data_IF_196241931209
#
_entry.id   IF_196241931209
#
_cell.length_a   1.000
_cell.length_b   1.000
_cell.length_c   1.000
_cell.angle_alpha   90.00
_cell.angle_beta   90.00
_cell.angle_gamma   90.00
#
_symmetry.space_group_name_H-M   'P 1'
#
loop_
_entity.id
_entity.type
_entity.pdbx_description
1 polymer ?
#
# COMPACT_ATOMS: atom_id res chain seq x y z
N UNK A 1 43.99 54.87 -27.43
CA UNK A 1 43.31 55.41 -26.16
C UNK A 1 42.88 53.43 -25.90
N UNK A 2 43.48 52.89 -24.92
CA UNK A 2 43.53 51.35 -24.42
C UNK A 2 42.08 51.69 -23.72
N UNK A 3 41.35 50.49 -24.83
CA UNK A 3 39.73 50.05 -23.96
C UNK A 3 40.24 48.58 -23.26
N UNK A 4 40.30 48.49 -21.98
CA UNK A 4 40.50 47.19 -21.34
C UNK A 4 38.54 46.53 -21.03
N UNK A 5 38.15 45.91 -21.53
CA UNK A 5 37.48 44.52 -21.18
C UNK A 5 37.62 43.94 -20.32
N UNK A 6 37.10 43.85 -18.83
CA UNK A 6 37.35 42.38 -18.15
C UNK A 6 36.41 41.43 -18.39
N UNK A 7 36.96 40.26 -18.93
CA UNK A 7 35.78 39.03 -18.68
C UNK A 7 35.49 38.29 -17.60
N UNK A 8 34.02 39.25 -17.70
CA UNK A 8 33.38 38.47 -16.26
C UNK A 8 33.61 37.02 -16.49
N UNK A 9 34.15 36.22 -15.58
CA UNK A 9 33.85 34.62 -15.32
C UNK A 9 32.97 34.30 -14.27
N UNK A 10 32.00 34.51 -14.67
CA UNK A 10 30.69 33.67 -13.77
C UNK A 10 31.17 32.16 -13.42
N UNK A 11 31.43 32.44 -12.11
CA UNK A 11 31.64 31.15 -11.39
C UNK A 11 30.40 30.37 -10.66
N UNK A 12 29.61 29.56 -12.26
CA UNK A 12 28.75 28.93 -11.54
C UNK A 12 28.77 28.00 -9.62
N UNK A 13 28.63 28.34 -8.92
CA UNK A 13 28.75 27.53 -7.82
C UNK A 13 27.41 26.14 -8.12
N UNK A 14 27.99 25.49 -8.23
CA UNK A 14 27.14 23.98 -7.92
C UNK A 14 26.98 23.93 -6.32
N UNK A 15 25.59 24.43 -6.05
CA UNK A 15 25.05 24.00 -5.20
C UNK A 15 24.93 22.17 -4.86
N UNK A 16 25.36 21.45 -4.51
CA UNK A 16 24.97 20.28 -4.29
C UNK A 16 24.42 20.20 -2.68
N UNK A 17 23.14 20.60 -2.64
CA UNK A 17 22.39 19.97 -1.79
C UNK A 17 22.68 18.37 -1.18
N UNK A 18 23.45 18.22 -0.66
CA UNK A 18 23.35 16.89 0.12
C UNK A 18 21.88 16.51 0.79
N UNK A 19 21.16 15.82 0.42
CA UNK A 19 19.93 15.38 1.46
C UNK A 19 20.53 14.42 2.09
N UNK A 20 21.09 14.96 3.48
CA UNK A 20 21.42 14.39 4.64
C UNK A 20 20.52 13.66 4.88
N UNK A 21 20.14 12.43 4.86
CA UNK A 21 19.43 11.13 5.15
C UNK A 21 19.53 11.18 6.50
N UNK A 22 18.80 11.69 7.16
CA UNK A 22 17.93 11.76 8.36
C UNK A 22 17.93 9.72 8.99
N UNK A 23 18.43 9.28 9.43
CA UNK A 23 18.98 8.44 9.92
C UNK A 23 17.93 8.43 11.22
N UNK A 24 16.77 8.13 11.20
CA UNK A 24 15.44 8.41 12.49
C UNK A 24 16.26 6.85 13.25
N UNK A 25 16.92 7.25 13.96
CA UNK A 25 17.28 6.26 14.85
C UNK A 25 15.65 5.79 15.67
N UNK A 26 15.54 4.70 15.82
CA UNK A 26 14.53 4.04 16.51
C UNK A 26 14.51 4.29 18.30
N UNK A 27 13.83 4.75 18.91
CA UNK A 27 13.66 5.13 20.53
C UNK A 27 13.88 3.94 21.06
N UNK A 28 13.30 2.67 20.24
CA UNK A 28 13.58 1.20 21.09
C UNK A 28 15.52 0.99 21.08
N UNK A 29 15.66 0.71 22.34
CA UNK A 29 17.28 0.25 22.74
C UNK A 29 17.96 -1.20 22.13
N UNK A 30 16.74 -2.06 21.17
CA UNK A 30 17.27 -2.58 20.36
C UNK A 30 16.28 -2.31 18.95
N UNK A 31 17.53 -2.58 17.80
CA UNK A 31 16.88 -2.40 16.58
C UNK A 31 16.77 -3.89 15.58
N UNK A 32 15.49 -3.99 15.38
CA UNK A 32 14.78 -4.79 14.30
C UNK A 32 15.96 -4.88 13.51
N UNK A 33 16.23 -6.10 12.91
CA UNK A 33 17.23 -6.57 11.99
C UNK A 33 15.77 -6.32 10.36
N UNK A 34 15.54 -6.06 9.06
CA UNK A 34 14.76 -5.59 8.54
C UNK A 34 14.70 -7.08 8.03
N UNK A 35 13.36 -8.30 7.47
CA UNK A 35 13.25 -9.50 6.98
C UNK A 35 14.17 -9.40 5.56
N UNK A 36 14.17 -8.30 5.14
CA UNK A 36 14.84 -8.40 3.42
C UNK A 36 16.68 -8.37 3.46
N UNK A 37 16.99 -8.07 4.54
CA UNK A 37 18.37 -8.60 5.04
C UNK A 37 18.82 -10.32 5.68
N UNK A 38 18.07 -10.69 5.94
CA UNK A 38 17.77 -12.68 6.39
C UNK A 38 17.37 -13.38 5.43
N UNK A 39 18.09 -14.34 4.73
CA UNK A 39 18.08 -15.31 3.92
C UNK A 39 17.52 -16.63 4.40
N UNK A 40 16.36 -16.99 4.40
CA UNK A 40 15.89 -18.15 4.96
C UNK A 40 16.29 -19.56 3.89
N UNK A 41 17.07 -20.21 4.51
CA UNK A 41 17.68 -21.73 3.45
C UNK A 41 17.41 -23.04 4.08
N UNK A 42 16.29 -22.79 5.16
CA UNK A 42 16.35 -23.90 5.87
C UNK A 42 15.44 -24.79 5.48
N UNK A 43 14.86 -26.45 5.77
CA UNK A 43 13.79 -27.29 5.32
C UNK A 43 12.17 -26.93 5.63
N UNK A 44 12.35 -26.30 7.09
CA UNK A 44 11.41 -26.03 7.91
C UNK A 44 10.37 -24.18 6.99
N UNK A 45 10.79 -23.62 7.10
CA UNK A 45 10.45 -21.62 6.83
C UNK A 45 10.69 -21.24 5.42
N UNK A 46 11.67 -21.68 4.38
CA UNK A 46 11.60 -21.66 3.21
C UNK A 46 10.66 -22.02 2.48
N UNK A 47 10.09 -23.22 2.49
CA UNK A 47 8.88 -23.83 2.26
C UNK A 47 7.57 -23.35 2.66
N UNK A 48 7.31 -22.70 3.95
CA UNK A 48 6.26 -22.04 4.02
C UNK A 48 5.86 -20.48 3.66
N UNK A 49 7.39 -19.76 3.01
CA UNK A 49 7.67 -18.40 2.47
C UNK A 49 6.91 -18.94 0.86
N UNK A 50 7.74 -19.97 0.92
CA UNK A 50 6.90 -20.40 -0.47
C UNK A 50 5.56 -20.73 -0.77
N UNK A 51 4.93 -21.57 0.17
CA UNK A 51 3.30 -21.51 -0.32
C UNK A 51 2.81 -20.47 0.12
N UNK A 52 3.07 -19.72 1.09
CA UNK A 52 2.43 -18.11 1.08
C UNK A 52 2.79 -17.39 -0.14
N UNK A 53 3.39 -17.02 -0.91
CA UNK A 53 3.59 -16.66 -2.28
C UNK A 53 3.27 -17.06 -3.42
N UNK A 54 3.29 -18.61 -3.82
CA UNK A 54 2.83 -18.72 -4.56
C UNK A 54 1.41 -19.33 -4.58
N UNK A 55 1.15 -19.96 -3.49
CA UNK A 55 -0.40 -19.91 -3.19
C UNK A 55 -1.37 -19.48 -2.10
N UNK A 56 -1.33 -19.32 -0.66
CA UNK A 56 -1.57 -18.27 -0.17
C UNK A 56 -1.98 -16.76 -0.75
N UNK A 57 -0.97 -16.07 -0.73
CA UNK A 57 -1.70 -14.59 -1.32
C UNK A 57 -1.96 -14.68 -2.64
N UNK A 58 -2.10 -15.43 -3.70
CA UNK A 58 -3.28 -15.84 -4.47
C UNK A 58 -4.48 -16.03 -4.80
N UNK A 59 -4.50 -16.97 -3.93
CA UNK A 59 -6.65 -17.61 -3.27
C UNK A 59 -6.50 -16.65 -2.25
N UNK A 60 -5.97 -15.64 -1.54
CA UNK A 60 -6.51 -14.76 -0.98
C UNK A 60 -6.98 -13.77 -1.44
N UNK A 61 -6.55 -13.58 -2.74
CA UNK A 61 -6.83 -11.96 -3.78
C UNK A 61 -8.04 -12.90 -4.53
N UNK A 62 -7.79 -14.46 -5.21
CA UNK A 62 -9.24 -14.80 -5.46
C UNK A 62 -10.34 -14.82 -4.57
N UNK A 63 -10.28 -15.43 -4.00
CA UNK A 63 -11.28 -15.39 -2.48
C UNK A 63 -11.63 -13.41 -2.28
N UNK A 64 -11.11 -12.93 -1.98
CA UNK A 64 -11.53 -11.53 -2.08
C UNK A 64 -12.78 -10.73 -3.12
N UNK A 65 -12.23 -11.53 -4.38
CA UNK A 65 -12.84 -10.90 -5.30
C UNK A 65 -14.22 -12.13 -5.56
N UNK A 66 -14.14 -13.10 -5.33
CA UNK A 66 -14.84 -14.18 -5.70
C UNK A 66 -16.34 -13.68 -4.28
N UNK A 67 -16.34 -13.17 -3.04
CA UNK A 67 -17.11 -13.16 -2.21
C UNK A 67 -17.21 -11.38 -2.31
N UNK A 68 -16.78 -10.50 -3.16
CA UNK A 68 -17.20 -9.13 -3.44
C UNK A 68 -16.34 -8.25 -2.50
N UNK A 69 -15.82 -8.51 -1.91
CA UNK A 69 -14.31 -7.46 -0.83
C UNK A 69 -14.10 -6.60 -2.11
N UNK A 70 -13.57 -6.50 -3.23
CA UNK A 70 -13.70 -5.76 -4.16
C UNK A 70 -15.02 -4.80 -4.85
N UNK A 71 -15.70 -5.45 -4.69
CA UNK A 71 -16.88 -4.74 -5.04
C UNK A 71 -17.47 -3.38 -4.25
N UNK A 72 -17.03 -3.63 -3.32
CA UNK A 72 -17.45 -2.40 -2.00
C UNK A 72 -17.06 -1.78 -2.54
N UNK A 73 -15.38 -1.45 -2.90
CA UNK A 73 -15.13 -0.34 -3.17
C UNK A 73 -15.22 0.35 -4.26
N UNK A 74 -15.82 -0.12 -5.33
CA UNK A 74 -15.97 -0.19 -6.42
C UNK A 74 -18.19 0.67 -6.35
N UNK A 75 -18.45 -0.13 -4.88
CA UNK A 75 -20.16 0.50 -5.03
C UNK A 75 -19.80 1.52 -3.61
N UNK A 76 -19.05 1.67 -3.29
CA UNK A 76 -18.61 3.37 -2.48
C UNK A 76 -18.12 3.91 -3.24
N UNK A 77 -17.10 4.21 -4.53
CA UNK A 77 -16.80 5.01 -5.66
C UNK A 77 -18.31 5.07 -6.29
N UNK A 78 -19.20 4.40 -6.96
CA UNK A 78 -20.45 4.86 -7.71
C UNK A 78 -21.78 4.78 -6.76
N UNK A 79 -21.48 5.03 -5.59
CA UNK A 79 -22.70 5.20 -4.76
C UNK A 79 -23.97 3.56 -5.00
N UNK A 80 -23.42 2.68 -5.14
CA UNK A 80 -23.98 0.96 -5.17
C UNK A 80 -25.06 0.94 -4.05
N UNK A 81 -24.90 -0.80 -3.82
CA UNK A 81 -25.17 -1.20 -2.53
C UNK A 81 -24.07 -2.16 -2.14
N UNK A 82 -23.96 -2.36 -0.74
CA UNK A 82 -23.02 -2.91 0.14
C UNK A 82 -23.01 -4.34 -0.29
N UNK A 83 -21.68 -5.07 -1.00
CA UNK A 83 -21.68 -6.18 -1.39
C UNK A 83 -21.42 -7.55 -0.60
N UNK A 84 -20.87 -7.38 0.93
CA UNK A 84 -20.69 -8.33 1.45
C UNK A 84 -21.36 -7.92 2.87
N UNK A 85 -21.33 -8.98 3.57
CA UNK A 85 -21.99 -9.06 5.27
C UNK A 85 -20.95 -8.42 6.05
N UNK A 86 -19.97 -8.56 6.28
CA UNK A 86 -19.71 -7.68 7.29
C UNK A 86 -18.46 -6.23 7.73
N UNK A 87 -19.11 -5.04 8.25
CA UNK A 87 -18.62 -4.03 8.51
C UNK A 87 -16.71 -4.03 7.53
N UNK A 88 -16.72 -4.70 8.63
CA UNK A 88 -14.96 -5.17 8.34
C UNK A 88 -14.34 -5.78 6.97
N UNK A 89 -15.20 -6.13 6.08
CA UNK A 89 -14.43 -6.97 5.00
C UNK A 89 -13.72 -5.92 4.13
N UNK A 90 -13.44 -5.23 4.23
CA UNK A 90 -12.55 -3.88 3.94
C UNK A 90 -11.13 -4.04 4.67
N UNK A 91 -10.61 -4.68 5.30
CA UNK A 91 -9.80 -5.51 5.80
C UNK A 91 -8.79 -6.62 5.09
N UNK A 92 -9.81 -7.44 4.75
CA UNK A 92 -9.29 -8.43 4.15
C UNK A 92 -8.99 -8.13 2.72
N UNK A 93 -8.88 -6.81 2.23
CA UNK A 93 -8.28 -6.70 1.07
C UNK A 93 -6.49 -5.53 1.34
N UNK A 94 -6.80 -4.91 2.84
CA UNK A 94 -5.78 -4.26 3.16
C UNK A 94 -4.76 -5.36 4.04
N UNK A 95 -4.78 -6.74 4.52
CA UNK A 95 -4.08 -7.54 4.80
C UNK A 95 -3.52 -8.23 3.60
N UNK A 96 -4.40 -8.77 2.53
CA UNK A 96 -3.93 -9.10 1.73
C UNK A 96 -2.27 -8.69 0.61
N UNK A 97 -2.74 -7.33 0.22
CA UNK A 97 -2.16 -6.19 -0.18
C UNK A 97 -0.97 -6.05 0.77
N UNK A 98 -0.33 -6.18 2.05
CA UNK A 98 0.46 -5.91 3.06
C UNK A 98 1.08 -7.18 2.60
N UNK A 99 0.35 -8.81 3.05
CA UNK A 99 1.37 -9.47 2.91
C UNK A 99 1.85 -9.80 1.39
N UNK A 100 1.29 -9.43 0.21
CA UNK A 100 1.78 -9.43 -0.98
C UNK A 100 3.09 -8.21 -1.09
N UNK A 101 2.92 -7.00 -0.19
CA UNK A 101 3.80 -6.34 -0.43
C UNK A 101 5.00 -6.75 0.29
N UNK A 102 5.11 -7.56 1.04
CA UNK A 102 6.31 -7.95 2.10
C UNK A 102 7.06 -9.33 0.86
N UNK A 103 5.96 -10.00 0.42
CA UNK A 103 6.56 -11.09 -0.95
C UNK A 103 7.33 -10.73 -1.50
N UNK A 104 6.61 -9.41 -2.51
CA UNK A 104 7.04 -9.13 -3.58
C UNK A 104 8.78 -8.46 -3.33
N UNK A 105 9.00 -7.79 -1.89
CA UNK A 105 10.58 -7.63 -1.43
C UNK A 105 11.40 -8.40 -1.25
N UNK A 106 10.99 -10.12 -1.40
CA UNK A 106 11.84 -11.09 -1.37
C UNK A 106 11.70 -11.79 -2.77
N UNK A 107 10.52 -11.71 -3.36
CA UNK A 107 10.19 -12.39 -5.04
C UNK A 107 9.35 -11.76 -5.74
N UNK A 108 10.08 -10.97 -6.75
CA UNK A 108 9.55 -9.56 -7.31
C UNK A 108 8.30 -10.73 -8.61
N UNK A 109 7.58 -9.78 -8.95
CA UNK A 109 6.36 -10.40 -9.51
C UNK A 109 5.92 -9.26 -10.49
N UNK A 110 5.72 -8.77 -11.21
CA UNK A 110 5.52 -7.62 -12.16
C UNK A 110 4.41 -8.14 -12.44
N UNK A 111 3.53 -9.62 -12.70
CA UNK A 111 1.74 -9.37 -12.49
C UNK A 111 1.40 -8.95 -11.79
N UNK A 112 2.03 -9.52 -10.02
CA UNK A 112 1.22 -9.46 -9.13
C UNK A 112 1.49 -7.67 -8.34
N UNK A 113 2.73 -7.35 -9.03
CA UNK A 113 2.59 -5.90 -8.96
C UNK A 113 1.90 -5.09 -9.81
N UNK A 114 1.55 -5.47 -11.02
CA UNK A 114 0.10 -4.47 -11.56
C UNK A 114 -1.17 -4.81 -11.06
N UNK A 115 -1.12 -6.01 -10.76
CA UNK A 115 -2.84 -6.50 -9.91
C UNK A 115 -2.78 -5.27 -9.14
N UNK A 116 -2.25 -5.53 -7.69
CA UNK A 116 -1.97 -4.45 -6.71
C UNK A 116 -2.30 -3.05 -6.84
N UNK A 117 -1.65 -2.57 -7.46
CA UNK A 117 -2.37 -1.50 -8.06
C UNK A 117 -3.59 -1.21 -8.90
N UNK A 118 -3.68 -1.93 -9.23
CA UNK A 118 -5.53 -1.75 -9.97
C UNK A 118 -6.18 -2.18 -8.67
N UNK A 119 -6.12 -2.56 -7.91
CA UNK A 119 -6.80 -2.79 -6.70
C UNK A 119 -6.59 -1.34 -5.48
N UNK A 120 -5.63 -0.83 -5.52
CA UNK A 120 -5.02 0.27 -4.75
C UNK A 120 -5.80 1.16 -5.90
N UNK A 121 -5.70 1.21 -7.39
CA UNK A 121 -6.67 2.93 -7.49
C UNK A 121 -8.52 2.28 -7.49
N UNK A 122 -8.89 1.39 -7.09
CA UNK A 122 -9.97 0.86 -6.80
C UNK A 122 -10.53 1.39 -5.55
N UNK A 123 -9.61 1.07 -4.26
CA UNK A 123 -9.56 1.55 -3.12
C UNK A 123 -9.14 3.13 -2.80
N UNK A 124 -8.42 3.74 -3.63
CA UNK A 124 -8.62 5.30 -3.31
C UNK A 124 -9.90 5.98 -4.25
N UNK A 125 -10.42 5.21 -5.39
CA UNK A 125 -11.28 5.66 -5.43
C UNK A 125 -12.86 5.82 -5.05
N UNK A 126 -12.58 5.20 -3.50
CA UNK A 126 -13.89 4.88 -2.64
C UNK A 126 -13.44 5.88 -1.50
N UNK A 127 -12.34 6.49 -1.63
CA UNK A 127 -11.43 7.44 -0.37
C UNK A 127 -12.54 8.84 -0.78
N UNK A 128 -13.51 9.27 0.67
CA UNK A 128 -13.96 11.03 0.35
C UNK A 128 -12.90 12.11 0.81
N UNK A 129 -13.26 12.74 -0.06
CA UNK A 129 -12.33 13.66 -0.01
C UNK A 129 -11.58 14.52 1.17
N UNK A 130 -12.42 13.78 2.78
CA UNK A 130 -12.25 14.23 3.51
C UNK A 130 -10.82 13.21 4.08
N UNK A 131 -10.64 12.32 3.54
CA UNK A 131 -9.68 10.97 3.63
C UNK A 131 -10.43 10.08 4.33
N UNK A 132 -11.48 9.92 4.47
CA UNK A 132 -12.21 8.48 5.04
C UNK A 132 -12.41 7.73 4.11
N UNK A 133 -12.30 6.52 4.39
CA UNK A 133 -12.18 5.23 3.62
C UNK A 133 -12.58 4.10 4.62
N UNK A 134 -14.18 4.21 4.15
CA UNK A 134 -15.28 2.97 4.90
C UNK A 134 -16.14 2.89 4.56
N UNK A 135 -15.98 1.47 3.24
CA UNK A 135 -16.59 0.92 2.13
C UNK A 135 -18.11 1.13 3.44
N UNK A 136 -18.63 0.15 3.86
CA UNK A 136 -19.84 0.10 4.79
C UNK A 136 -20.43 1.18 4.71
N UNK A 137 -19.98 2.23 5.62
CA UNK A 137 -20.82 3.69 6.02
C UNK A 137 -20.91 4.50 5.00
N UNK A 138 -19.47 4.12 3.67
CA UNK A 138 -19.87 5.31 2.61
C UNK A 138 -20.66 5.68 1.55
N UNK A 139 -20.88 4.11 1.10
CA UNK A 139 -21.75 3.29 0.50
C UNK A 139 -23.91 3.47 0.78
N UNK A 140 -24.05 3.70 2.17
CA UNK A 140 -25.33 3.99 2.78
C UNK A 140 -25.02 4.42 3.80
N UNK A 141 -24.92 5.92 3.96
CA UNK A 141 -24.55 6.60 5.54
C UNK A 141 -25.73 6.89 5.81
N UNK A 142 -27.20 6.38 5.41
CA UNK A 142 -28.75 6.89 5.98
C UNK A 142 -28.76 5.79 6.67
N UNK A 143 -27.98 4.06 6.32
CA UNK A 143 -28.55 2.88 7.00
C UNK A 143 -27.26 1.97 7.47
N UNK A 144 -26.38 3.16 7.92
CA UNK A 144 -25.24 1.97 8.80
C UNK A 144 -25.07 0.68 8.59
N UNK A 145 -24.62 -0.16 8.56
CA UNK A 145 -24.63 -1.59 9.70
C UNK A 145 -24.63 -1.49 10.79
N UNK A 146 -25.18 -2.32 11.58
CA UNK A 146 -25.82 -2.41 12.77
C UNK A 146 -24.72 -2.42 13.91
N UNK A 147 -23.43 -3.35 13.57
CA UNK A 147 -21.98 -2.96 14.26
C UNK A 147 -21.63 -1.18 14.15
N UNK A 148 -21.99 -0.90 12.82
CA UNK A 148 -21.22 0.47 13.32
C UNK A 148 -22.51 1.43 14.03
N UNK A 149 -21.61 2.46 14.12
CA UNK A 149 -22.23 3.52 14.89
C UNK A 149 -23.10 4.42 13.87
N UNK A 150 -24.08 5.39 14.50
CA UNK A 150 -25.21 6.14 13.75
C UNK A 150 -23.64 8.17 13.02
N UNK A 151 -22.66 7.89 13.59
CA UNK A 151 -21.64 9.13 13.44
C UNK A 151 -20.66 8.54 12.75
N UNK A 152 -20.43 9.01 11.90
CA UNK A 152 -18.89 8.97 11.00
C UNK A 152 -17.77 9.63 11.10
#
# INVERSE_FOLDING_TARGET
MKGLFPSLVAASLLSSSGLAQSIKHSDYPIQAISFTKVKLADNFWLPRLKTNTDVTIPASFQRCEATNRVKNFEMAAKKGKFATIFPFDDSDIYKTLEGASYSLKLYPNEKLDAYMDELIRKVAAAQGPDGYLYTACTIDPAHPHEWAGPER
#
